data_IF_158692712843
#
_entry.id   IF_158692712843
#
_cell.length_a   1.000
_cell.length_b   1.000
_cell.length_c   1.000
_cell.angle_alpha   90.00
_cell.angle_beta   90.00
_cell.angle_gamma   90.00
#
_symmetry.space_group_name_H-M   'P 1'
#
loop_
_entity.id
_entity.type
_entity.pdbx_description
1 polymer ?
#
# COMPACT_ATOMS: atom_id res chain seq x y z
N UNK A 1 -9.07 -3.62 -22.66
CA UNK A 1 -8.51 -2.59 -22.74
C UNK A 1 -8.27 -2.36 -21.63
N UNK A 2 -6.87 -2.06 -21.22
CA UNK A 2 -6.37 -1.42 -20.04
C UNK A 2 -5.24 -0.67 -20.48
N UNK A 3 -5.25 0.50 -20.19
CA UNK A 3 -4.16 1.57 -20.30
C UNK A 3 -4.11 2.01 -18.88
N UNK A 4 -2.35 1.73 -18.37
CA UNK A 4 -2.37 2.01 -17.00
C UNK A 4 -2.11 3.74 -17.09
N UNK A 5 -2.47 3.96 -15.68
CA UNK A 5 -2.02 5.86 -15.96
C UNK A 5 -0.95 6.51 -15.75
N UNK A 6 -0.55 7.33 -15.19
CA UNK A 6 0.56 8.25 -15.07
C UNK A 6 1.40 8.17 -14.04
N UNK A 7 3.12 7.38 -13.70
CA UNK A 7 3.90 7.83 -12.83
C UNK A 7 3.96 9.22 -12.28
N UNK A 8 4.08 10.24 -13.29
CA UNK A 8 4.09 11.53 -13.29
C UNK A 8 2.74 12.11 -12.27
N UNK A 9 1.76 11.21 -12.20
CA UNK A 9 0.61 11.73 -11.13
C UNK A 9 0.67 11.20 -9.81
N UNK A 10 1.02 10.14 -9.79
CA UNK A 10 1.26 8.97 -8.94
C UNK A 10 2.11 10.38 -8.00
N UNK A 11 3.18 10.82 -8.55
CA UNK A 11 4.73 11.53 -8.05
C UNK A 11 3.83 12.59 -6.85
N UNK A 12 3.10 13.19 -7.96
CA UNK A 12 2.43 14.50 -7.56
C UNK A 12 1.27 14.11 -6.08
N UNK A 13 1.20 13.02 -5.94
CA UNK A 13 0.22 12.88 -4.93
C UNK A 13 0.85 12.38 -3.65
N UNK A 14 1.59 11.67 -3.88
CA UNK A 14 2.31 10.96 -2.50
C UNK A 14 3.02 12.34 -1.29
N UNK A 15 3.97 13.35 -2.00
CA UNK A 15 4.14 14.25 -0.90
C UNK A 15 2.85 14.77 -0.60
N UNK A 16 1.51 15.32 -1.08
CA UNK A 16 0.34 15.45 -0.31
C UNK A 16 -0.13 14.32 0.46
N UNK A 17 -0.10 13.30 0.23
CA UNK A 17 -0.71 11.97 0.69
C UNK A 17 0.16 12.11 2.22
N UNK A 18 1.94 12.35 2.57
CA UNK A 18 2.53 12.07 3.61
C UNK A 18 2.60 13.62 3.75
N UNK A 19 2.49 14.70 3.23
CA UNK A 19 2.25 16.06 4.62
C UNK A 19 0.63 15.43 5.37
N UNK A 20 -0.28 15.03 4.49
CA UNK A 20 -1.59 14.55 5.73
C UNK A 20 -1.56 13.51 7.06
N UNK A 21 -0.42 12.78 6.46
CA UNK A 21 0.40 11.36 6.97
C UNK A 21 0.26 11.61 8.56
N UNK A 22 -0.27 11.11 9.50
CA UNK A 22 -0.38 11.73 10.61
C UNK A 22 1.08 10.78 11.65
N UNK A 23 1.73 9.98 10.94
CA UNK A 23 2.60 9.25 11.15
C UNK A 23 2.95 8.44 10.06
N UNK A 24 3.87 8.35 9.38
CA UNK A 24 4.57 7.19 8.53
C UNK A 24 5.53 6.17 8.55
N UNK A 25 5.21 5.26 7.89
CA UNK A 25 5.78 3.84 8.24
C UNK A 25 5.95 3.38 10.21
N UNK A 26 6.14 2.14 9.71
CA UNK A 26 5.72 1.10 11.21
C UNK A 26 5.78 -0.06 11.07
N UNK A 27 5.73 -1.30 11.92
CA UNK A 27 4.84 -3.04 11.47
C UNK A 27 3.58 -2.36 12.48
N UNK A 28 2.75 -2.89 12.16
CA UNK A 28 1.49 -2.85 12.72
C UNK A 28 1.56 -3.37 14.43
N UNK A 29 0.81 -2.68 15.23
CA UNK A 29 0.89 -3.23 16.86
C UNK A 29 0.55 -4.78 16.39
N UNK A 30 1.04 -5.72 17.46
CA UNK A 30 0.67 -6.98 17.07
C UNK A 30 -1.27 -7.26 17.62
N UNK A 31 -1.48 -6.32 18.83
CA UNK A 31 -2.83 -5.82 19.29
C UNK A 31 -3.99 -4.91 18.68
N UNK A 32 -3.58 -4.74 17.19
CA UNK A 32 -4.53 -3.91 16.82
C UNK A 32 -5.50 -4.14 16.14
N UNK A 33 -6.83 -4.64 16.74
CA UNK A 33 -7.70 -5.35 16.13
C UNK A 33 -8.65 -5.30 14.64
N UNK A 34 -7.88 -4.01 13.80
CA UNK A 34 -8.08 -3.67 12.62
C UNK A 34 -6.90 -4.45 11.96
N UNK A 35 -6.10 -5.29 12.42
CA UNK A 35 -5.57 -5.88 11.30
C UNK A 35 -6.34 -6.71 10.75
N UNK A 36 -6.08 -6.75 9.35
CA UNK A 36 -6.28 -7.75 8.49
C UNK A 36 -5.64 -8.62 7.31
N UNK A 37 -5.49 -9.34 7.74
CA UNK A 37 -4.97 -10.27 6.67
C UNK A 37 -5.31 -10.86 5.26
N UNK A 38 -5.05 -10.25 4.51
CA UNK A 38 -5.94 -11.15 3.12
C UNK A 38 -4.90 -11.63 2.08
N UNK A 39 -5.46 -13.01 2.08
CA UNK A 39 -4.21 -13.13 1.11
C UNK A 39 -4.70 -13.29 -0.11
N UNK A 40 -3.18 -13.17 -1.09
CA UNK A 40 -3.32 -12.94 -2.29
C UNK A 40 -2.73 -14.70 -2.93
N UNK A 41 -3.77 -14.56 -3.77
CA UNK A 41 -3.83 -15.66 -4.68
C UNK A 41 -3.18 -16.02 -5.54
N UNK A 42 -2.45 -17.85 -4.80
CA UNK A 42 -1.18 -18.32 -6.13
C UNK A 42 0.25 -17.42 -5.41
N UNK A 43 0.43 -16.43 -4.25
CA UNK A 43 1.24 -15.97 -4.10
C UNK A 43 2.06 -16.65 -2.26
N UNK A 44 3.26 -16.56 -2.23
CA UNK A 44 3.71 -16.54 -0.68
C UNK A 44 4.07 -15.63 0.11
N UNK A 45 2.71 -14.70 -0.05
CA UNK A 45 2.89 -13.32 0.47
C UNK A 45 1.69 -13.04 0.70
N UNK A 46 1.05 -12.59 1.84
CA UNK A 46 -0.34 -11.56 1.87
C UNK A 46 -0.41 -9.89 2.00
N UNK A 47 -1.29 -9.60 2.17
CA UNK A 47 -1.39 -7.83 2.56
C UNK A 47 -2.16 -8.16 3.77
N UNK A 48 -0.96 -7.37 4.56
CA UNK A 48 -1.47 -6.98 5.85
C UNK A 48 -2.09 -5.66 6.06
N UNK A 49 -3.22 -5.41 6.05
CA UNK A 49 -4.37 -4.23 6.21
C UNK A 49 -3.99 -4.02 7.50
N UNK A 50 -3.37 -2.96 7.71
CA UNK A 50 -3.31 -1.97 9.12
C UNK A 50 -4.04 -0.94 9.35
N UNK A 51 -5.26 -1.19 9.80
CA UNK A 51 -6.21 0.20 9.52
C UNK A 51 -6.13 1.07 10.53
N UNK A 52 -4.63 0.93 11.30
CA UNK A 52 -4.35 1.59 12.59
C UNK A 52 -3.09 1.63 12.91
N UNK A 53 -1.78 2.48 12.16
CA UNK A 53 -0.92 3.39 12.83
C UNK A 53 -2.01 4.51 13.66
N UNK A 54 -2.45 4.10 14.52
CA UNK A 54 -3.12 4.83 15.83
C UNK A 54 -3.25 5.90 15.66
N UNK A 55 -2.52 6.45 14.91
CA UNK A 55 -1.94 8.04 14.86
C UNK A 55 -2.80 8.58 13.35
N UNK A 56 -2.83 8.01 12.69
CA UNK A 56 -3.90 8.33 10.62
C UNK A 56 -5.38 9.00 11.18
N UNK A 57 -5.78 8.95 12.57
CA UNK A 57 -6.86 9.10 12.58
C UNK A 57 -7.88 10.81 11.83
N UNK A 58 -6.85 11.27 11.77
CA UNK A 58 -7.58 12.75 11.23
C UNK A 58 -7.19 12.69 9.90
N UNK A 59 -6.35 11.86 8.79
CA UNK A 59 -6.17 11.97 7.56
C UNK A 59 -7.08 10.78 6.63
N UNK A 60 -7.65 9.82 7.51
CA UNK A 60 -8.72 8.91 6.74
C UNK A 60 -8.03 8.01 5.78
N UNK A 61 -6.53 7.29 5.94
CA UNK A 61 -5.82 6.48 5.02
C UNK A 61 -6.06 5.25 5.64
N UNK A 62 -6.26 4.34 4.92
CA UNK A 62 -5.86 2.88 5.09
C UNK A 62 -4.59 2.89 4.62
N UNK A 63 -3.56 2.22 5.68
CA UNK A 63 -2.02 1.57 4.83
C UNK A 63 -2.31 0.23 5.52
N UNK A 64 -1.46 -0.36 4.46
CA UNK A 64 -0.93 -1.61 4.29
C UNK A 64 0.52 -2.26 3.67
N UNK A 65 0.99 -3.03 4.14
CA UNK A 65 2.26 -3.42 4.10
C UNK A 65 2.40 -5.22 3.58
N UNK A 66 3.33 -5.73 2.92
CA UNK A 66 3.19 -6.82 2.57
C UNK A 66 3.99 -7.66 3.51
N UNK A 67 3.36 -9.13 3.51
CA UNK A 67 3.92 -10.11 4.95
C UNK A 67 3.80 -11.00 4.01
N UNK A 68 5.56 -11.93 4.43
CA UNK A 68 5.53 -13.16 3.86
C UNK A 68 5.03 -14.03 4.75
N UNK A 69 4.80 -15.06 4.00
CA UNK A 69 3.78 -16.16 4.97
C UNK A 69 3.89 -17.11 5.82
N UNK A 70 5.27 -17.33 5.06
CA UNK A 70 6.04 -18.22 5.82
C UNK A 70 6.77 -18.00 7.43
N UNK A 71 7.14 -16.53 7.73
CA UNK A 71 7.95 -16.07 8.41
C UNK A 71 7.15 -15.12 9.17
N UNK A 72 6.20 -14.51 8.44
CA UNK A 72 5.04 -13.79 9.22
C UNK A 72 6.24 -12.45 9.66
N UNK A 73 7.08 -11.89 8.64
CA UNK A 73 7.48 -10.52 8.42
C UNK A 73 7.32 -10.08 7.70
N UNK A 74 7.53 -8.53 7.67
CA UNK A 74 7.17 -7.50 6.85
C UNK A 74 8.15 -8.11 5.17
N UNK A 75 8.10 -7.70 4.65
CA UNK A 75 9.05 -8.12 3.13
C UNK A 75 8.46 -6.68 2.23
N UNK A 76 9.64 -6.31 1.49
CA UNK A 76 9.63 -5.74 0.13
C UNK A 76 8.50 -6.34 -0.74
N UNK A 77 7.19 -5.17 -1.75
CA UNK A 77 6.93 -4.97 -2.61
C UNK A 77 7.74 -5.48 -3.27
N UNK A 78 6.55 -7.04 -4.68
CA UNK A 78 7.28 -8.09 -5.60
C UNK A 78 7.56 -6.61 -6.44
N UNK A 79 8.64 -6.64 -7.23
CA UNK A 79 8.91 -5.75 -8.27
C UNK A 79 7.68 -6.03 -9.75
N UNK A 80 7.63 -7.36 -9.62
CA UNK A 80 6.10 -7.62 -10.93
C UNK A 80 5.39 -7.34 -10.67
N UNK A 81 4.66 -6.95 -9.17
CA UNK A 81 3.01 -6.30 -8.64
C UNK A 81 3.31 -5.13 -9.21
N UNK A 82 2.27 -4.82 -9.91
CA UNK A 82 1.57 -3.15 -9.96
C UNK A 82 0.39 -3.19 -9.04
N UNK A 83 0.48 -2.15 -8.77
CA UNK A 83 -1.06 -1.67 -7.68
C UNK A 83 -1.61 -0.77 -8.48
N UNK A 84 -2.54 -0.11 -8.19
CA UNK A 84 -4.00 0.70 -8.72
C UNK A 84 -4.52 1.07 -8.00
N UNK A 85 -5.07 2.51 -8.01
CA UNK A 85 -6.90 2.60 -7.50
C UNK A 85 -7.54 3.39 -8.33
N UNK A 86 -8.71 3.37 -8.00
CA UNK A 86 -9.48 4.11 -9.01
C UNK A 86 -9.74 5.22 -7.80
N UNK A 87 -9.47 6.49 -8.60
CA UNK A 87 -9.97 7.58 -7.90
C UNK A 87 -10.77 8.48 -8.59
N UNK A 88 -12.51 8.72 -9.19
CA UNK A 88 -13.21 9.02 -9.37
C UNK A 88 -13.07 8.88 -11.15
N UNK A 89 -13.02 7.80 -11.30
CA UNK A 89 -12.60 7.39 -12.96
C UNK A 89 -11.09 7.66 -13.10
N UNK A 90 -9.87 8.00 -12.43
CA UNK A 90 -9.01 8.06 -12.64
C UNK A 90 -7.89 6.89 -12.22
N UNK A 91 -7.67 5.69 -12.90
CA UNK A 91 -6.40 4.85 -12.18
C UNK A 91 -5.15 5.49 -12.12
N UNK A 92 -4.64 5.27 -10.55
CA UNK A 92 -3.42 5.82 -10.28
C UNK A 92 -2.65 4.60 -9.84
N UNK A 93 -1.27 4.55 -10.69
CA UNK A 93 -0.41 4.01 -10.27
C UNK A 93 0.27 3.80 -8.92
N UNK A 94 0.38 3.13 -8.18
CA UNK A 94 0.52 3.22 -6.61
C UNK A 94 2.39 3.00 -6.33
N UNK A 95 2.60 3.95 -5.51
CA UNK A 95 4.12 4.06 -4.66
C UNK A 95 3.87 3.75 -3.46
N UNK A 96 5.21 2.90 -3.06
CA UNK A 96 5.20 3.03 -1.30
C UNK A 96 5.52 4.06 -1.10
N UNK A 97 4.82 5.04 0.27
CA UNK A 97 5.39 5.79 0.79
C UNK A 97 6.66 6.48 0.88
N UNK A 98 7.74 5.31 1.21
CA UNK A 98 9.35 5.47 1.60
C UNK A 98 9.87 5.72 0.01
N UNK A 99 9.07 5.59 -1.03
CA UNK A 99 9.99 5.44 -2.73
C UNK A 99 8.79 7.14 -2.90
N UNK A 100 8.48 7.71 -2.54
CA UNK A 100 7.55 8.64 -2.60
C UNK A 100 8.15 9.52 -1.54
N UNK A 101 8.93 9.30 -0.45
CA UNK A 101 9.47 10.48 0.55
C UNK A 101 11.15 10.17 0.49
N UNK A 102 11.52 9.22 -0.24
CA UNK A 102 13.28 9.37 -0.59
C UNK A 102 12.85 8.82 -1.73
N UNK A 103 13.34 9.61 -2.66
CA UNK A 103 12.92 10.19 -4.01
C UNK A 103 14.75 9.24 -5.15
N UNK A 104 15.36 9.10 -4.14
CA UNK A 104 17.18 8.43 -4.65
C UNK A 104 17.87 7.86 -3.95
N UNK A 105 17.29 6.96 -3.03
CA UNK A 105 17.30 5.68 -2.22
C UNK A 105 17.09 4.31 -3.20
N UNK A 106 18.20 3.58 -3.97
CA UNK A 106 17.74 2.62 -4.74
C UNK A 106 17.56 1.59 -4.08
N UNK A 107 16.33 0.89 -4.09
CA UNK A 107 15.97 -0.54 -3.14
C UNK A 107 17.00 -1.36 -2.75
N UNK A 108 18.08 -1.89 -3.01
CA UNK A 108 19.42 -2.24 -2.87
C UNK A 108 19.70 -2.01 -1.81
N UNK A 109 19.67 -0.28 -1.47
CA UNK A 109 20.13 0.33 -0.38
C UNK A 109 19.76 0.50 0.20
N UNK A 110 18.56 -0.12 0.95
CA UNK A 110 17.32 -0.15 1.94
C UNK A 110 18.39 -1.35 3.04
N UNK A 111 18.13 -1.08 4.35
CA UNK A 111 18.06 -1.84 5.25
C UNK A 111 17.66 -3.12 5.70
N UNK A 112 17.94 -4.03 5.45
CA UNK A 112 17.64 -5.45 6.16
C UNK A 112 16.57 -5.03 7.17
N UNK A 113 15.29 -6.16 6.84
CA UNK A 113 14.19 -5.45 7.82
C UNK A 113 13.15 -4.84 7.15
N UNK A 114 13.41 -4.12 6.43
CA UNK A 114 12.60 -2.34 5.78
C UNK A 114 11.33 -3.13 5.07
N UNK A 115 10.36 -2.39 5.72
CA UNK A 115 9.02 -2.79 4.48
C UNK A 115 8.90 -1.52 3.72
N UNK A 116 7.70 -1.87 3.17
CA UNK A 116 7.03 -0.94 1.81
C UNK A 116 5.74 -0.61 2.80
N UNK A 117 5.32 0.86 2.80
CA UNK A 117 4.29 0.74 3.56
C UNK A 117 3.57 1.72 2.41
N UNK A 118 1.96 1.00 1.93
CA UNK A 118 1.12 1.66 0.98
C UNK A 118 -0.04 2.23 1.85
N UNK A 119 -0.19 3.58 1.05
CA UNK A 119 -1.97 4.23 1.65
C UNK A 119 -2.82 4.29 1.49
N UNK A 120 -3.66 4.79 1.11
CA UNK A 120 -4.73 4.91 0.18
C UNK A 120 -6.04 5.49 1.17
N UNK A 121 -7.10 6.53 0.03
CA UNK A 121 -8.02 6.60 1.51
C UNK A 121 -9.16 5.66 1.42
N UNK A 122 -9.78 5.78 2.97
CA UNK A 122 -10.93 4.85 2.75
C UNK A 122 -11.49 4.46 1.25
N UNK A 123 -12.39 2.93 1.65
CA UNK A 123 -13.58 3.24 0.71
C UNK A 123 -12.61 2.99 -0.48
N UNK A 124 -11.39 3.41 -0.78
CA UNK A 124 -11.14 2.94 -2.15
C UNK A 124 -10.85 1.43 -2.54
N UNK A 125 -10.92 1.34 -4.05
CA UNK A 125 -10.80 -0.05 -4.48
C UNK A 125 -9.34 0.14 -5.34
N UNK A 126 -8.46 -0.73 -4.77
CA UNK A 126 -7.41 -1.35 -5.11
C UNK A 126 -6.43 -2.59 -5.98
N UNK A 127 -5.98 -2.02 -6.99
CA UNK A 127 -6.12 -3.63 -7.73
C UNK A 127 -5.00 -3.73 -8.03
N UNK A 128 -4.85 -5.14 -7.85
CA UNK A 128 -2.99 -5.72 -7.88
C UNK A 128 -3.12 -6.68 -8.87
N UNK A 129 -2.17 -6.08 -9.86
CA UNK A 129 -1.82 -6.57 -11.31
C UNK A 129 -0.21 -7.25 -11.69
N UNK A 130 -0.51 -8.47 -12.21
CA UNK A 130 0.80 -9.37 -12.64
C UNK A 130 0.60 -9.00 -14.06
N UNK A 131 1.08 -8.37 -14.77
CA UNK A 131 1.61 -8.10 -16.48
C UNK A 131 0.26 -7.98 -16.92
N UNK A 132 -0.59 -8.42 -17.65
CA UNK A 132 -1.89 -7.81 -18.00
C UNK A 132 -3.04 -8.99 -16.85
N UNK A 133 -2.43 -9.61 -16.28
CA UNK A 133 -3.64 -10.21 -15.24
C UNK A 133 -3.90 -9.68 -13.79
N UNK A 134 -4.65 -9.09 -13.56
CA UNK A 134 -5.66 -9.14 -11.92
C UNK A 134 -5.66 -10.14 -11.11
N UNK A 135 -4.65 -9.99 -10.09
CA UNK A 135 -4.76 -11.24 -9.25
C UNK A 135 -6.12 -11.27 -8.02
N UNK A 136 -5.97 -9.63 -7.67
CA UNK A 136 -6.81 -9.71 -6.19
C UNK A 136 -7.09 -7.98 -6.76
N UNK A 137 -8.60 -7.91 -6.38
CA UNK A 137 -9.58 -6.22 -6.40
C UNK A 137 -9.79 -6.20 -5.16
N UNK A 138 -9.44 -5.49 -4.31
CA UNK A 138 -9.98 -5.22 -3.03
C UNK A 138 -10.23 -3.59 -2.35
N UNK A 139 -11.96 -3.66 -1.85
CA UNK A 139 -12.21 -2.39 -1.78
C UNK A 139 -11.83 -2.59 0.19
N UNK A 140 -11.34 -1.49 -0.10
CA UNK A 140 -10.81 -0.76 1.55
C UNK A 140 -11.77 -0.60 2.51
N UNK A 141 -11.23 -0.66 3.96
CA UNK A 141 -12.95 -0.86 4.60
C UNK A 141 -12.80 0.72 5.05
N UNK A 142 -13.99 1.27 5.04
CA UNK A 142 -14.81 2.57 5.02
C UNK A 142 -14.88 3.10 7.12
N UNK A 143 -14.57 3.92 7.46
CA UNK A 143 -14.85 4.65 8.73
C UNK A 143 -16.50 4.70 8.47
N UNK A 144 -17.24 4.73 9.89
CA UNK A 144 -18.72 5.50 9.66
C UNK A 144 -18.27 6.51 9.97
N UNK A 145 -19.39 7.19 9.17
CA UNK A 145 -19.37 8.97 9.17
C UNK A 145 -19.87 9.63 10.33
#
# INVERSE_FOLDING_TARGET
MAEFGSVELGRKFMPVLSEKADVIGGAPRHDDPSIRDIPIPGRTYHICLCQWTGCLDNSRLVCWNFMDNKTGKPRLWPSNLQIYANYDGDIIRFASIEKGSNFDLKKLDWPEGTTETFCADDSSVIDFVVGQKTLLCLLLPSRPQ
#
